data_IF_263036445017
#
_entry.id   IF_263036445017
#
_cell.length_a   1.000
_cell.length_b   1.000
_cell.length_c   1.000
_cell.angle_alpha   90.00
_cell.angle_beta   90.00
_cell.angle_gamma   90.00
#
_symmetry.space_group_name_H-M   'P 1'
#
loop_
_entity.id
_entity.type
_entity.pdbx_description
1 polymer ?
#
# COMPACT_ATOMS: atom_id res chain seq x y z
N UNK A 1 -19.08 12.51 14.38
CA UNK A 1 -17.50 12.45 14.04
C UNK A 1 -16.52 13.08 14.48
N UNK A 2 -15.20 12.19 14.45
CA UNK A 2 -14.12 12.50 15.26
C UNK A 2 -13.49 13.64 15.28
N UNK A 3 -12.88 14.43 16.29
CA UNK A 3 -11.81 15.79 16.04
C UNK A 3 -10.75 15.24 15.88
N UNK A 4 -9.40 16.01 14.92
CA UNK A 4 -8.35 15.76 14.58
C UNK A 4 -7.39 15.46 15.53
N UNK A 5 -8.01 16.20 17.02
CA UNK A 5 -7.20 15.59 18.12
C UNK A 5 -7.31 14.19 18.79
N UNK A 6 -8.35 13.99 18.49
CA UNK A 6 -8.97 12.54 19.00
C UNK A 6 -8.53 11.40 17.62
N UNK A 7 -8.06 11.59 16.79
CA UNK A 7 -7.82 11.09 15.86
C UNK A 7 -6.16 11.12 16.15
N UNK A 8 -5.33 11.65 16.22
CA UNK A 8 -4.25 11.98 16.50
C UNK A 8 -3.79 11.07 17.51
N UNK A 9 -4.36 11.11 18.72
CA UNK A 9 -4.47 10.22 20.21
C UNK A 9 -4.79 8.73 19.72
N UNK A 10 -5.72 8.38 18.97
CA UNK A 10 -5.89 6.89 18.47
C UNK A 10 -4.71 6.65 17.57
N UNK A 11 -4.43 7.34 16.70
CA UNK A 11 -3.04 6.95 15.86
C UNK A 11 -2.04 6.96 16.44
N UNK A 12 -1.28 7.73 17.63
CA UNK A 12 -0.31 7.58 18.59
C UNK A 12 -0.39 6.03 19.32
N UNK A 13 -1.41 5.85 19.58
CA UNK A 13 -1.72 4.90 20.27
C UNK A 13 -1.45 3.77 19.82
N UNK A 14 -2.69 3.40 18.49
CA UNK A 14 -2.19 1.63 17.92
C UNK A 14 -0.81 1.61 16.87
N UNK A 15 -0.19 3.00 16.92
CA UNK A 15 1.60 3.14 16.22
C UNK A 15 2.53 2.53 17.29
N UNK A 16 2.02 2.70 18.56
CA UNK A 16 2.59 2.99 19.56
C UNK A 16 3.00 0.91 19.87
N UNK A 17 1.30 0.45 19.67
CA UNK A 17 0.84 -0.89 20.20
C UNK A 17 2.02 -1.86 19.06
N UNK A 18 1.20 -1.46 18.09
CA UNK A 18 2.09 -1.96 16.54
C UNK A 18 3.52 -2.20 17.05
N UNK A 19 4.31 -1.24 17.01
CA UNK A 19 5.29 -0.81 17.08
C UNK A 19 6.47 -1.57 18.06
N UNK A 20 5.18 -1.72 19.38
CA UNK A 20 6.05 -2.55 20.89
C UNK A 20 5.58 -3.94 20.47
N UNK A 21 4.86 -4.59 19.72
CA UNK A 21 4.84 -6.17 19.12
C UNK A 21 5.97 -6.18 18.38
N UNK A 22 6.05 -5.43 17.20
CA UNK A 22 7.44 -5.93 15.83
C UNK A 22 8.79 -5.52 16.84
N UNK A 23 9.13 -5.05 18.05
CA UNK A 23 10.25 -4.66 18.16
C UNK A 23 10.13 -5.70 19.23
N UNK A 24 9.22 -6.52 19.90
CA UNK A 24 9.45 -7.50 20.94
C UNK A 24 10.47 -8.67 20.70
N UNK A 25 10.72 -8.59 19.24
CA UNK A 25 11.68 -9.85 18.75
C UNK A 25 13.20 -9.30 18.44
N UNK A 26 13.31 -7.83 18.27
CA UNK A 26 14.63 -6.86 18.10
C UNK A 26 15.59 -6.58 19.22
N UNK A 27 16.95 -7.04 18.87
CA UNK A 27 18.47 -6.28 19.32
C UNK A 27 17.66 -4.73 19.63
N UNK A 28 18.88 -4.91 21.12
CA UNK A 28 18.69 -3.44 21.15
C UNK A 28 19.09 -2.37 20.42
N UNK A 29 20.47 -2.94 19.71
CA UNK A 29 21.35 -2.07 18.58
C UNK A 29 20.14 -1.99 17.42
N UNK A 30 19.36 -2.87 16.94
CA UNK A 30 18.36 -2.43 15.92
C UNK A 30 16.94 -1.75 16.33
N UNK A 31 16.86 -1.37 17.67
CA UNK A 31 15.47 -0.59 18.42
C UNK A 31 16.15 0.82 18.28
N UNK A 32 17.38 1.30 18.64
CA UNK A 32 17.95 2.67 18.71
C UNK A 32 18.61 2.80 17.21
N UNK A 33 18.22 1.97 16.50
CA UNK A 33 18.65 2.64 15.31
C UNK A 33 17.58 3.52 14.47
N UNK A 34 18.04 4.61 14.22
CA UNK A 34 16.91 5.73 13.98
C UNK A 34 15.51 5.25 12.70
N UNK A 35 15.89 3.83 11.78
CA UNK A 35 14.80 3.69 11.31
C UNK A 35 13.95 2.53 11.23
N UNK A 36 14.22 2.23 13.14
CA UNK A 36 12.92 1.36 13.19
C UNK A 36 12.40 2.24 14.64
N UNK A 37 12.55 3.26 15.14
CA UNK A 37 12.46 4.12 16.01
C UNK A 37 11.13 5.23 15.60
N UNK A 38 10.15 4.95 16.70
CA UNK A 38 9.15 5.93 16.68
C UNK A 38 9.53 7.25 17.23
N UNK A 39 9.40 7.89 16.74
CA UNK A 39 9.79 9.63 16.99
C UNK A 39 8.34 10.71 17.32
N UNK A 40 8.53 11.13 18.10
CA UNK A 40 7.32 12.11 17.98
C UNK A 40 7.49 13.23 16.86
N UNK A 41 6.36 13.25 15.99
CA UNK A 41 6.34 14.74 15.04
C UNK A 41 6.52 15.30 15.40
N UNK A 42 7.54 16.18 14.78
CA UNK A 42 7.48 17.84 13.91
C UNK A 42 6.76 18.72 13.17
N UNK A 43 5.75 17.28 12.67
CA UNK A 43 4.91 18.38 11.37
C UNK A 43 3.53 19.20 12.60
N UNK A 44 3.54 20.25 11.91
CA UNK A 44 2.51 21.00 12.37
C UNK A 44 1.17 20.95 11.60
N UNK A 45 -0.04 21.16 12.59
CA UNK A 45 -1.11 21.34 11.78
C UNK A 45 -0.81 22.59 10.25
N UNK A 46 -0.26 23.39 10.82
CA UNK A 46 0.36 24.70 9.57
C UNK A 46 0.69 23.76 8.51
N UNK A 47 2.00 23.31 8.62
CA UNK A 47 2.52 22.21 7.72
C UNK A 47 1.41 21.31 6.79
N UNK A 48 0.38 20.33 7.38
CA UNK A 48 -0.51 19.63 6.62
C UNK A 48 -1.48 20.84 6.16
N UNK A 49 -1.92 21.75 7.03
CA UNK A 49 -2.78 22.86 5.95
C UNK A 49 -1.73 23.45 4.71
N UNK A 50 -0.57 23.28 4.43
CA UNK A 50 -0.37 24.47 3.49
C UNK A 50 0.18 23.19 2.37
N UNK A 51 0.67 22.23 2.96
CA UNK A 51 0.61 20.59 2.32
C UNK A 51 -0.96 20.47 1.30
N UNK A 52 -1.94 20.56 2.09
CA UNK A 52 -2.86 19.91 1.33
C UNK A 52 -3.56 21.22 0.40
N UNK A 53 -2.90 22.62 -0.23
CA UNK A 53 -3.19 23.22 -0.44
C UNK A 53 -2.57 22.72 -1.61
N UNK A 54 -1.75 22.29 -2.03
CA UNK A 54 -1.11 21.06 -3.27
C UNK A 54 -1.98 20.66 -3.58
N UNK A 55 -2.88 19.65 -2.82
CA UNK A 55 -3.65 18.67 -3.27
C UNK A 55 -4.56 18.71 -4.66
N UNK A 56 -5.13 17.43 -4.82
CA UNK A 56 -6.03 17.89 -6.11
C UNK A 56 -7.38 17.56 -4.98
N UNK A 57 -7.69 17.03 -4.07
CA UNK A 57 -8.31 17.32 -2.92
C UNK A 57 -8.30 17.45 -1.55
N UNK A 58 -8.96 17.86 -0.34
CA UNK A 58 -8.66 17.61 1.15
C UNK A 58 -8.55 15.82 1.25
N UNK A 59 -7.28 16.21 2.65
CA UNK A 59 -6.92 14.99 3.04
C UNK A 59 -8.28 14.48 3.98
N UNK A 60 -8.36 12.57 4.16
CA UNK A 60 -9.10 12.49 5.29
C UNK A 60 -8.15 13.00 6.56
N UNK A 61 -9.28 13.08 7.40
CA UNK A 61 -8.72 13.61 9.04
C UNK A 61 -7.85 12.46 9.83
N UNK A 62 -8.38 11.45 9.52
CA UNK A 62 -7.10 10.43 9.56
C UNK A 62 -6.33 10.06 9.05
N UNK A 63 -5.90 10.11 8.03
CA UNK A 63 -4.79 10.71 7.37
C UNK A 63 -3.92 12.03 7.73
N UNK A 64 -4.26 12.59 8.16
CA UNK A 64 -3.76 14.14 8.41
C UNK A 64 -3.39 13.63 9.91
N UNK A 65 -3.85 12.86 10.51
CA UNK A 65 -3.58 12.54 12.06
C UNK A 65 -2.18 11.47 11.84
N UNK A 66 -2.20 10.51 10.98
CA UNK A 66 -1.18 9.73 10.80
C UNK A 66 0.18 10.89 10.17
N UNK A 67 -0.09 11.35 9.75
CA UNK A 67 1.16 12.50 9.48
C UNK A 67 1.83 13.41 10.36
N UNK A 68 0.66 13.55 11.68
CA UNK A 68 0.75 14.38 12.31
C UNK A 68 1.54 13.77 14.12
N UNK A 69 1.13 12.19 14.51
CA UNK A 69 1.47 11.23 15.05
C UNK A 69 2.47 11.09 14.94
N UNK A 70 3.47 10.14 14.47
CA UNK A 70 5.02 9.98 14.28
C UNK A 70 6.31 10.38 13.35
N UNK A 71 7.01 10.64 13.14
CA UNK A 71 7.94 10.51 12.88
C UNK A 71 8.53 8.91 12.73
N UNK A 72 8.71 7.92 11.55
CA UNK A 72 8.63 6.58 11.43
C UNK A 72 9.25 6.47 9.72
N UNK A 73 10.53 5.57 9.78
CA UNK A 73 10.71 4.91 8.74
C UNK A 73 10.25 3.43 8.30
N UNK A 74 10.35 2.59 7.09
CA UNK A 74 10.23 1.50 6.87
C UNK A 74 8.31 1.14 7.45
N UNK A 75 7.84 2.06 7.36
CA UNK A 75 6.58 1.31 7.30
C UNK A 75 5.94 0.17 6.26
N UNK A 76 6.43 -0.53 6.39
CA UNK A 76 6.04 -1.87 6.29
C UNK A 76 5.58 -3.15 6.51
N UNK A 77 4.40 -3.26 5.87
CA UNK A 77 3.48 -4.24 7.35
C UNK A 77 3.06 -5.71 6.40
N UNK A 78 4.33 -5.65 5.85
CA UNK A 78 4.54 -7.11 4.90
C UNK A 78 3.70 -7.37 3.63
N UNK A 79 2.38 -6.65 3.54
CA UNK A 79 1.42 -6.91 2.16
C UNK A 79 1.52 -5.32 2.00
N UNK A 80 1.57 -4.31 2.60
CA UNK A 80 1.48 -2.51 2.13
C UNK A 80 2.72 -2.09 2.78
N UNK A 81 3.01 -0.90 2.33
CA UNK A 81 3.82 -0.19 2.35
C UNK A 81 3.51 1.73 2.48
N UNK A 82 3.45 2.33 3.46
CA UNK A 82 3.17 3.46 3.58
C UNK A 82 4.16 4.15 3.04
N UNK A 83 4.03 5.43 2.77
CA UNK A 83 5.48 6.39 2.99
C UNK A 83 6.09 6.44 4.65
N UNK A 84 7.39 7.05 4.00
CA UNK A 84 8.24 6.72 5.55
C UNK A 84 8.08 8.42 5.65
N UNK A 85 7.88 8.73 7.25
CA UNK A 85 7.55 9.64 7.57
C UNK A 85 8.67 10.13 7.98
N UNK A 86 10.22 10.27 7.36
CA UNK A 86 11.35 10.85 8.31
C UNK A 86 11.55 12.38 8.94
N UNK A 87 12.22 12.15 9.60
CA UNK A 87 11.82 13.59 10.75
C UNK A 87 12.71 14.70 9.73
N UNK A 88 14.05 14.21 8.85
CA UNK A 88 15.18 14.94 7.56
C UNK A 88 13.96 15.59 6.88
N UNK A 89 12.84 14.60 6.19
CA UNK A 89 12.27 15.03 4.55
C UNK A 89 10.97 15.74 4.90
N UNK A 90 10.12 15.10 6.14
CA UNK A 90 8.58 15.34 6.96
C UNK A 90 7.78 15.19 6.15
N UNK A 91 7.14 15.49 5.00
CA UNK A 91 6.13 15.58 3.89
C UNK A 91 6.30 15.18 2.92
N UNK A 92 8.04 14.81 2.19
CA UNK A 92 8.29 14.84 0.58
C UNK A 92 8.09 13.81 0.40
N UNK A 93 7.91 13.10 1.36
CA UNK A 93 7.59 11.33 0.33
C UNK A 93 5.98 11.05 0.44
N UNK A 94 5.13 12.01 1.06
CA UNK A 94 3.95 11.94 1.03
C UNK A 94 3.29 12.45 -0.12
N UNK A 95 4.01 13.57 -0.55
CA UNK A 95 3.47 14.42 -1.13
C UNK A 95 3.74 14.17 -2.72
N UNK A 96 4.98 13.27 -3.11
CA UNK A 96 5.29 12.73 -3.98
C UNK A 96 4.52 11.54 -4.68
N UNK A 97 3.96 11.19 -3.59
CA UNK A 97 3.12 9.75 -3.47
C UNK A 97 1.10 10.87 -4.00
N UNK A 98 1.12 11.38 -3.19
CA UNK A 98 -0.10 11.82 -3.14
C UNK A 98 0.13 12.90 -4.98
N UNK A 99 0.96 13.22 -5.43
CA UNK A 99 0.95 13.77 -6.58
C UNK A 99 1.37 13.20 -7.77
N UNK A 100 1.59 11.86 -7.55
CA UNK A 100 1.91 10.81 -8.74
C UNK A 100 1.24 11.48 -10.04
N UNK A 101 1.89 11.22 -11.03
CA UNK A 101 1.32 12.37 -12.24
C UNK A 101 0.22 10.52 -13.20
N UNK A 102 0.32 9.34 -12.80
CA UNK A 102 -0.31 8.67 -13.63
C UNK A 102 -1.95 8.15 -12.52
N UNK A 103 -2.13 9.03 -11.38
CA UNK A 103 -3.06 8.97 -10.47
C UNK A 103 -3.91 9.99 -10.22
N UNK A 104 -2.98 10.89 -9.76
CA UNK A 104 -4.02 12.47 -9.28
C UNK A 104 -4.94 12.99 -10.69
N UNK A 105 -4.61 13.09 -11.47
CA UNK A 105 -5.06 13.57 -13.02
C UNK A 105 -6.30 12.38 -13.20
N UNK A 106 -6.65 11.68 -12.83
CA UNK A 106 -7.75 10.59 -13.02
C UNK A 106 -8.33 10.61 -11.85
N UNK A 107 -8.10 11.23 -10.75
CA UNK A 107 -9.64 10.97 -9.81
C UNK A 107 -8.61 10.31 -8.46
N UNK A 108 -7.37 9.34 -8.20
CA UNK A 108 -6.77 8.87 -7.20
C UNK A 108 -5.56 9.74 -6.60
N UNK A 109 -5.75 9.45 -5.02
CA UNK A 109 -4.27 9.78 -4.60
C UNK A 109 -3.58 8.70 -4.22
N UNK A 110 -2.28 8.59 -4.49
CA UNK A 110 -1.31 7.38 -4.44
C UNK A 110 -1.09 7.55 -2.82
N UNK A 111 -1.37 6.30 -1.75
CA UNK A 111 -0.82 6.64 -0.55
C UNK A 111 0.01 5.52 0.22
N UNK A 112 0.44 4.73 -1.07
CA UNK A 112 1.70 3.71 -0.88
C UNK A 112 1.77 2.33 -1.85
N UNK A 113 2.05 1.16 -1.56
CA UNK A 113 1.77 0.14 -2.48
C UNK A 113 1.44 -0.97 -1.93
N UNK A 114 0.68 -1.63 -2.58
CA UNK A 114 1.09 -3.01 -2.20
C UNK A 114 2.03 -3.91 -2.06
N UNK A 115 2.62 -4.96 -1.42
CA UNK A 115 3.56 -5.57 -1.32
C UNK A 115 3.95 -6.24 -2.01
N UNK A 116 5.42 -6.99 -2.93
CA UNK A 116 5.16 -8.14 -3.84
C UNK A 116 5.40 -7.44 -4.90
N UNK A 117 4.96 -6.71 -5.27
CA UNK A 117 4.49 -6.62 -6.91
C UNK A 117 4.82 -4.75 -7.02
N UNK A 118 4.36 -4.27 -6.01
CA UNK A 118 4.90 -2.59 -6.24
C UNK A 118 3.38 -2.03 -6.54
N UNK A 119 1.91 -2.60 -6.82
CA UNK A 119 0.54 -1.99 -7.09
C UNK A 119 0.40 -0.69 -5.94
N UNK A 120 -0.54 -0.15 -7.08
CA UNK A 120 -0.42 1.25 -6.16
C UNK A 120 -1.67 1.22 -5.31
N UNK A 121 -1.45 1.17 -3.88
CA UNK A 121 -2.24 1.53 -3.17
C UNK A 121 -2.93 3.05 -3.02
N UNK A 122 -4.09 3.28 -3.14
CA UNK A 122 -4.44 4.87 -3.74
C UNK A 122 -5.89 5.06 -2.59
N UNK A 123 -6.23 6.10 -2.87
CA UNK A 123 -7.09 6.97 -2.01
C UNK A 123 -8.27 7.23 -3.06
N UNK A 124 -9.28 7.01 -3.73
CA UNK A 124 -10.19 7.52 -4.89
C UNK A 124 -11.64 8.70 -3.79
N UNK A 125 -10.52 9.80 -4.60
CA UNK A 125 -10.95 11.37 -3.85
C UNK A 125 -12.32 11.83 -4.39
N UNK A 126 -12.73 10.77 -5.92
CA UNK A 126 -13.96 10.81 -6.67
C UNK A 126 -15.27 10.46 -5.82
N UNK A 127 -14.58 9.10 -5.25
CA UNK A 127 -15.68 8.80 -4.38
C UNK A 127 -15.49 9.10 -3.41
N UNK A 128 -15.53 10.56 -2.82
CA UNK A 128 -15.98 11.03 -1.71
C UNK A 128 -17.08 10.71 -0.54
N UNK A 129 -16.91 10.15 0.74
CA UNK A 129 -17.64 9.45 1.61
C UNK A 129 -18.28 10.93 2.61
N UNK A 130 -19.76 10.81 3.01
CA UNK A 130 -20.12 12.04 3.55
C UNK A 130 -19.89 12.68 4.25
N UNK A 131 -18.63 11.76 5.27
CA UNK A 131 -17.56 12.33 6.16
C UNK A 131 -16.59 13.14 5.53
N UNK A 132 -16.36 12.88 4.59
CA UNK A 132 -14.73 13.24 3.75
C UNK A 132 -13.71 12.98 3.82
N UNK A 133 -14.07 11.53 3.53
CA UNK A 133 -12.99 10.48 4.03
C UNK A 133 -12.95 9.26 2.57
N UNK A 134 -12.26 9.11 1.79
CA UNK A 134 -11.94 8.31 0.50
C UNK A 134 -11.96 6.56 0.92
N UNK A 135 -12.79 5.47 -0.20
CA UNK A 135 -11.94 4.68 -0.53
C UNK A 135 -10.76 4.38 -0.29
N UNK A 136 -10.30 3.52 -0.09
CA UNK A 136 -8.61 2.70 -0.03
C UNK A 136 -8.99 1.69 -1.14
N UNK A 137 -8.08 1.91 -2.48
CA UNK A 137 -8.04 0.85 -3.31
C UNK A 137 -6.81 0.51 -3.48
N UNK A 138 -6.51 -0.80 -4.60
CA UNK A 138 -5.01 -1.10 -4.92
C UNK A 138 -5.78 -1.39 -6.28
N UNK A 139 -4.67 -1.71 -7.49
CA UNK A 139 -4.81 -1.90 -8.81
C UNK A 139 -3.53 -2.80 -9.30
N UNK A 140 -3.88 -4.14 -9.08
CA UNK A 140 -2.64 -5.03 -9.63
C UNK A 140 -1.89 -4.67 -10.77
N UNK A 141 -0.70 -4.47 -11.02
CA UNK A 141 -0.30 -3.89 -11.68
C UNK A 141 -0.15 -4.76 -13.00
N UNK A 142 -0.54 -6.31 -12.63
CA UNK A 142 -0.28 -7.32 -13.74
C UNK A 142 -1.17 -7.98 -14.35
N UNK A 143 -2.50 -7.46 -14.16
CA UNK A 143 -3.42 -7.76 -14.67
C UNK A 143 -3.67 -6.46 -15.13
N UNK A 144 -3.96 -5.31 -15.04
CA UNK A 144 -4.44 -4.10 -15.54
C UNK A 144 -3.80 -3.55 -16.73
N UNK A 145 -4.56 -3.67 -18.36
CA UNK A 145 -4.04 -3.38 -19.32
C UNK A 145 -3.17 -2.15 -19.37
N UNK A 146 -1.97 -2.03 -20.30
CA UNK A 146 -0.72 -0.73 -19.85
C UNK A 146 -2.11 0.18 -20.36
N UNK A 147 -2.79 0.15 -21.48
CA UNK A 147 -3.54 1.23 -22.11
C UNK A 147 -5.42 1.54 -21.02
N UNK A 148 -5.19 1.06 -19.88
CA UNK A 148 -6.21 1.48 -18.94
C UNK A 148 -5.69 2.36 -18.18
N UNK A 149 -4.34 2.07 -17.63
CA UNK A 149 -3.74 3.40 -17.16
C UNK A 149 -3.58 4.79 -17.25
N UNK A 150 -4.23 6.02 -16.55
CA UNK A 150 -4.38 6.99 -17.31
C UNK A 150 -5.79 7.21 -18.07
N UNK A 151 -6.83 6.50 -17.62
CA UNK A 151 -7.82 6.71 -17.71
C UNK A 151 -8.99 5.72 -16.63
N UNK A 152 -10.00 7.01 -15.57
CA UNK A 152 -10.33 6.33 -15.03
C UNK A 152 -11.53 5.45 -15.45
N UNK A 153 -12.05 5.62 -16.25
CA UNK A 153 -13.10 4.72 -16.64
C UNK A 153 -12.98 3.55 -17.44
N UNK A 154 -11.62 3.39 -17.62
CA UNK A 154 -11.19 1.91 -18.19
C UNK A 154 -10.32 0.98 -16.86
N UNK A 155 -10.04 2.33 -16.01
CA UNK A 155 -9.39 1.53 -14.83
C UNK A 155 -10.30 1.24 -13.92
N UNK A 156 -10.87 1.78 -13.61
CA UNK A 156 -12.70 1.52 -12.60
C UNK A 156 -12.67 -0.20 -12.36
N UNK A 157 -12.90 -1.00 -13.77
CA UNK A 157 -13.49 -1.85 -13.72
C UNK A 157 -12.23 -3.19 -12.97
N UNK A 158 -10.75 -2.47 -13.00
CA UNK A 158 -9.95 -3.71 -12.18
C UNK A 158 -9.80 -2.63 -10.10
N UNK A 159 -10.36 -2.28 -10.15
CA UNK A 159 -10.33 -1.40 -8.92
C UNK A 159 -10.65 -2.51 -7.76
N UNK A 160 -9.72 -3.26 -7.00
CA UNK A 160 -10.25 -3.65 -5.87
C UNK A 160 -10.15 -2.62 -4.28
N UNK A 161 -11.35 -2.80 -4.12
CA UNK A 161 -11.78 -1.86 -3.30
C UNK A 161 -11.35 -3.20 -1.60
N UNK A 162 -10.11 -2.15 -1.11
CA UNK A 162 -9.53 -2.64 0.47
C UNK A 162 -10.46 -2.08 2.01
N UNK A 163 -11.11 -1.10 2.11
CA UNK A 163 -11.35 -0.33 3.23
C UNK A 163 -12.40 0.98 2.31
N UNK A 164 -13.21 1.05 3.16
CA UNK A 164 -14.06 2.55 3.12
C UNK A 164 -13.50 3.42 3.57
N UNK A 165 -12.77 3.76 4.69
CA UNK A 165 -11.83 4.85 4.72
C UNK A 165 -10.33 4.66 5.16
N UNK A 166 -9.37 5.86 5.14
CA UNK A 166 -7.86 5.54 5.35
C UNK A 166 -8.01 5.18 7.02
N UNK A 167 -8.67 5.50 7.87
CA UNK A 167 -9.18 5.02 9.18
C UNK A 167 -8.91 3.66 9.58
N UNK A 168 -10.33 2.86 8.74
CA UNK A 168 -10.32 1.50 8.43
C UNK A 168 -9.02 0.43 8.31
N UNK A 169 -8.67 0.99 7.14
CA UNK A 169 -7.07 0.58 6.42
C UNK A 169 -6.28 0.63 7.46
N UNK A 170 -6.11 1.51 8.07
CA UNK A 170 -4.49 1.52 8.85
C UNK A 170 -4.63 1.32 10.29
N UNK A 171 -6.02 1.09 10.47
CA UNK A 171 -6.18 -0.01 11.90
C UNK A 171 -5.84 -1.28 11.41
N UNK A 172 -6.60 -1.73 10.58
CA UNK A 172 -6.63 -2.84 9.86
C UNK A 172 -5.41 -3.49 9.55
N UNK A 173 -4.10 -2.74 9.24
CA UNK A 173 -2.89 -3.01 8.74
C UNK A 173 -2.11 -2.83 10.06
N UNK A 174 -2.31 -2.00 10.96
CA UNK A 174 -1.55 -2.26 12.36
C UNK A 174 -2.03 -3.60 13.31
N UNK A 175 -3.01 -4.31 12.83
CA UNK A 175 -3.61 -5.12 13.61
C UNK A 175 -3.08 -6.53 12.81
N UNK A 176 -3.05 -6.49 11.70
CA UNK A 176 -2.39 -7.79 10.68
C UNK A 176 -3.88 -8.21 10.00
N UNK A 177 -4.55 -7.61 10.17
CA UNK A 177 -5.71 -8.11 9.40
C UNK A 177 -5.81 -8.70 7.89
N UNK A 178 -6.04 -9.79 8.00
CA UNK A 178 -6.06 -10.42 6.67
C UNK A 178 -6.87 -10.31 5.69
N UNK A 179 -7.94 -9.73 6.23
CA UNK A 179 -9.46 -9.25 5.14
C UNK A 179 -8.85 -7.99 4.64
N UNK A 180 -8.45 -7.30 4.90
CA UNK A 180 -7.99 -6.11 4.10
C UNK A 180 -6.78 -6.45 2.65
N UNK A 181 -6.62 -7.61 2.46
CA UNK A 181 -5.81 -8.21 1.53
C UNK A 181 -6.65 -8.43 0.52
N UNK A 182 -6.88 -7.73 -1.16
CA UNK A 182 -7.74 -7.84 -1.81
C UNK A 182 -7.13 -9.58 -2.20
N UNK A 183 -8.42 -10.47 -1.98
CA UNK A 183 -8.49 -11.78 -2.58
C UNK A 183 -8.95 -10.88 -3.93
N UNK A 184 -8.37 -12.24 -5.01
CA UNK A 184 -8.53 -11.99 -6.07
C UNK A 184 -10.24 -11.94 -6.65
N UNK A 185 -10.03 -10.79 -7.73
CA UNK A 185 -11.93 -10.75 -7.53
C UNK A 185 -11.55 -11.07 -8.96
N UNK A 186 -11.07 -10.95 -10.25
CA UNK A 186 -11.16 -11.14 -11.31
C UNK A 186 -11.35 -12.43 -11.73
N UNK A 187 -12.16 -13.01 -12.36
CA UNK A 187 -11.89 -14.44 -12.79
C UNK A 187 -10.30 -15.12 -13.80
N UNK A 188 -10.00 -13.54 -14.67
CA UNK A 188 -8.51 -13.12 -14.51
C UNK A 188 -7.26 -13.73 -13.82
N UNK A 189 -7.72 -12.51 -12.41
CA UNK A 189 -6.54 -13.00 -11.59
C UNK A 189 -6.51 -13.83 -10.62
N UNK A 190 -7.42 -14.92 -10.86
CA UNK A 190 -7.85 -15.87 -10.16
C UNK A 190 -7.08 -16.97 -10.58
N UNK A 191 -7.26 -16.79 -11.82
CA UNK A 191 -6.67 -17.67 -13.23
C UNK A 191 -5.11 -17.39 -13.17
N UNK A 192 -4.68 -16.41 -13.11
CA UNK A 192 -3.74 -16.40 -13.05
C UNK A 192 -2.46 -17.12 -12.01
N UNK A 193 -3.09 -16.44 -10.58
CA UNK A 193 -2.81 -17.00 -9.29
C UNK A 193 -2.55 -18.46 -9.40
N UNK A 194 -3.64 -19.08 -9.86
CA UNK A 194 -3.42 -20.77 -9.89
C UNK A 194 -2.46 -21.14 -10.69
N UNK A 195 -2.20 -20.55 -11.92
CA UNK A 195 -1.04 -20.75 -12.85
C UNK A 195 0.37 -20.23 -12.31
N UNK A 196 0.29 -19.46 -11.25
CA UNK A 196 1.93 -19.09 -10.82
C UNK A 196 1.85 -20.53 -9.39
N UNK A 197 1.06 -20.78 -8.71
CA UNK A 197 0.59 -21.83 -7.62
C UNK A 197 1.32 -23.27 -8.63
N UNK A 198 0.76 -23.25 -9.89
CA UNK A 198 1.11 -24.41 -10.74
C UNK A 198 2.71 -24.38 -10.90
N UNK A 199 3.49 -22.97 -11.50
CA UNK A 199 4.35 -22.56 -11.91
C UNK A 199 5.57 -23.32 -10.64
N UNK A 200 5.34 -23.05 -9.33
CA UNK A 200 6.10 -22.86 -8.24
C UNK A 200 6.02 -24.31 -7.33
N UNK A 201 4.73 -25.30 -7.66
CA UNK A 201 4.67 -26.66 -7.46
C UNK A 201 5.72 -27.50 -8.49
N UNK A 202 5.56 -27.39 -10.20
CA UNK A 202 5.81 -27.92 -11.08
C UNK A 202 7.75 -27.68 -10.89
N UNK A 203 8.12 -26.04 -10.30
CA UNK A 203 9.65 -26.17 -10.74
C UNK A 203 9.67 -26.94 -8.88
N UNK A 204 8.90 -27.00 -8.06
CA UNK A 204 9.79 -27.76 -6.95
C UNK A 204 9.87 -29.38 -7.07
N UNK A 205 8.95 -30.06 -7.84
CA UNK A 205 8.93 -30.94 -8.36
C UNK A 205 10.23 -31.51 -9.20
N UNK A 206 11.09 -30.71 -10.06
CA UNK A 206 11.61 -30.69 -11.14
C UNK A 206 12.99 -30.58 -10.53
N UNK A 207 12.98 -29.96 -9.17
CA UNK A 207 14.07 -29.61 -8.21
C UNK A 207 14.82 -28.46 -8.30
N UNK A 208 13.82 -27.49 -9.05
CA UNK A 208 14.44 -25.87 -9.79
C UNK A 208 14.47 -24.93 -8.51
N UNK A 209 15.02 -23.75 -8.78
CA UNK A 209 15.16 -22.77 -7.88
C UNK A 209 13.32 -22.15 -7.58
N UNK A 210 12.98 -21.60 -6.74
CA UNK A 210 11.78 -20.70 -6.31
C UNK A 210 11.69 -19.48 -7.37
N UNK A 211 11.16 -19.17 -8.34
CA UNK A 211 11.47 -18.33 -9.17
C UNK A 211 12.07 -18.67 -10.45
N UNK A 212 12.61 -19.46 -10.95
CA UNK A 212 13.66 -20.33 -12.01
C UNK A 212 12.39 -19.83 -12.96
N UNK A 213 13.47 -18.67 -14.23
CA UNK A 213 12.74 -18.26 -15.27
C UNK A 213 13.59 -18.53 -16.36
N UNK A 214 12.75 -19.58 -17.23
CA UNK A 214 13.41 -20.08 -18.27
C UNK A 214 13.90 -18.84 -19.23
N UNK A 215 15.18 -18.97 -20.08
CA UNK A 215 15.64 -18.26 -21.18
C UNK A 215 14.48 -18.65 -22.56
N UNK A 216 14.22 -17.38 -23.20
CA UNK A 216 13.52 -17.34 -23.78
C UNK A 216 11.86 -17.62 -24.10
N UNK A 217 11.44 -17.37 -22.36
CA UNK A 217 10.37 -17.63 -21.96
C UNK A 217 9.61 -15.71 -21.04
N UNK A 218 8.83 -15.64 -21.43
CA UNK A 218 7.99 -14.46 -21.31
C UNK A 218 8.17 -14.83 -19.59
N UNK A 219 8.77 -13.82 -18.84
CA UNK A 219 9.07 -14.12 -17.39
C UNK A 219 7.73 -13.38 -16.72
N UNK A 220 6.86 -12.66 -17.18
CA UNK A 220 5.46 -12.57 -16.52
C UNK A 220 4.18 -13.66 -17.24
N UNK A 221 4.98 -14.56 -17.81
CA UNK A 221 3.51 -15.21 -18.30
C UNK A 221 3.65 -16.25 -17.67
N UNK A 222 2.97 -16.74 -16.47
CA UNK A 222 2.84 -18.16 -15.99
C UNK A 222 2.50 -19.47 -16.46
N UNK A 223 2.07 -19.31 -17.90
CA UNK A 223 1.38 -20.22 -18.39
C UNK A 223 2.27 -20.87 -19.56
N UNK A 224 3.29 -19.82 -19.96
CA UNK A 224 4.35 -20.31 -20.97
C UNK A 224 5.53 -21.03 -20.10
N UNK A 225 5.49 -20.37 -18.84
CA UNK A 225 6.61 -20.99 -18.02
C UNK A 225 6.46 -22.42 -17.34
N UNK A 226 5.05 -22.59 -17.24
CA UNK A 226 4.51 -24.28 -16.95
C UNK A 226 4.61 -24.33 -17.87
N UNK A 227 4.60 -24.06 -19.27
CA UNK A 227 4.54 -25.44 -20.24
C UNK A 227 5.88 -25.88 -20.50
N UNK A 228 6.38 -25.17 -20.67
CA UNK A 228 8.18 -25.21 -20.76
C UNK A 228 8.82 -26.03 -19.60
N UNK A 229 8.22 -25.65 -18.03
CA UNK A 229 9.45 -26.72 -17.02
C UNK A 229 8.37 -28.04 -17.22
N UNK A 230 7.06 -28.00 -17.70
CA UNK A 230 6.34 -29.23 -17.91
C UNK A 230 7.04 -30.43 -19.01
N UNK A 231 7.48 -29.77 -20.08
CA UNK A 231 8.67 -30.13 -20.87
C UNK A 231 10.01 -30.62 -20.54
N UNK A 232 10.52 -29.98 -19.68
CA UNK A 232 12.25 -30.40 -19.29
C UNK A 232 12.14 -32.13 -18.47
#
# INVERSE_FOLDING_TARGET
>A
MPTLAEDIDLTRREMRDWHTSLCAGMSTEMRNDDDWRLIDSTIKESDVTTFEQQLPALLPLSYKAFLLSYHASCLDFGEYTLPSLRHDERLDESLKLLLHPEFWGIGYMQIGWASGCGDPLVMDFKSATSDGDYPICVFNHDIVPQDCWGDRERLNPWRALIAGSFREFFLALLHGDDGIFPRPRAPEEQRRNAAWEEVERLLKEKGLPPYHRPDGVPKTDPWKIAEFVRSM
#
